data_IF_108583222852
#
_entry.id   IF_108583222852
#
_cell.length_a   1.000
_cell.length_b   1.000
_cell.length_c   1.000
_cell.angle_alpha   90.00
_cell.angle_beta   90.00
_cell.angle_gamma   90.00
#
_symmetry.space_group_name_H-M   'P 1'
#
loop_
_entity.id
_entity.type
_entity.pdbx_description
1 polymer ?
#
# COMPACT_ATOMS: atom_id res chain seq x y z
N UNK A 1 7.87 -4.30 -5.39
CA UNK A 1 6.86 -4.32 -6.79
C UNK A 1 6.04 -3.64 -5.96
N UNK A 2 4.85 -3.35 -7.04
CA UNK A 2 3.18 -3.18 -7.13
C UNK A 2 2.57 -4.22 -6.07
N UNK A 3 1.77 -4.10 -5.13
CA UNK A 3 0.84 -4.80 -4.81
C UNK A 3 -0.40 -4.23 -4.63
N UNK A 4 -1.75 -4.82 -5.16
CA UNK A 4 -2.66 -5.33 -4.89
C UNK A 4 -3.56 -5.47 -4.50
N UNK A 5 -5.03 -5.11 -4.09
CA UNK A 5 -5.32 -5.47 -2.80
C UNK A 5 -5.87 -7.18 -2.88
N UNK A 6 -5.00 -8.26 -2.79
CA UNK A 6 -5.35 -9.51 -2.87
C UNK A 6 -4.89 -9.84 -1.66
N UNK A 7 -6.17 -10.64 -1.02
CA UNK A 7 -6.25 -11.56 -0.30
C UNK A 7 -5.52 -12.83 -0.08
N UNK A 8 -4.08 -12.77 0.68
CA UNK A 8 -3.02 -13.72 0.95
C UNK A 8 -4.03 -15.09 0.89
N UNK A 9 -4.43 -15.12 1.79
CA UNK A 9 -5.05 -16.57 2.12
C UNK A 9 -6.04 -17.10 0.88
N UNK A 10 -6.70 -16.41 0.10
CA UNK A 10 -7.85 -16.89 -0.93
C UNK A 10 -6.58 -16.59 -2.45
N UNK A 11 -5.79 -15.96 -2.34
CA UNK A 11 -5.30 -15.30 -3.45
C UNK A 11 -6.20 -14.54 -4.30
N UNK A 12 -7.58 -14.15 -3.76
CA UNK A 12 -8.47 -13.16 -4.80
C UNK A 12 -8.30 -11.88 -4.37
N UNK A 13 -8.75 -10.49 -5.48
CA UNK A 13 -8.94 -9.79 -5.49
C UNK A 13 -9.76 -9.22 -4.64
N UNK A 14 -9.72 -8.18 -3.60
CA UNK A 14 -10.60 -7.54 -2.72
C UNK A 14 -11.41 -6.00 -3.77
N UNK A 15 -12.69 -6.36 -4.00
CA UNK A 15 -13.09 -5.13 -4.36
C UNK A 15 -13.98 -4.68 -3.60
N UNK A 16 -13.90 -4.49 -2.65
CA UNK A 16 -14.92 -4.44 -1.60
C UNK A 16 -14.55 -2.47 -1.46
N UNK A 17 -15.24 -2.21 -0.12
CA UNK A 17 -14.95 -0.84 -0.07
C UNK A 17 -13.69 -0.42 -0.02
N UNK A 18 -13.02 0.56 -0.27
CA UNK A 18 -11.82 1.20 -0.12
C UNK A 18 -10.93 1.42 0.47
N UNK A 19 -11.63 1.16 2.11
CA UNK A 19 -10.86 0.82 3.28
C UNK A 19 -10.69 -0.07 3.50
N UNK A 20 -11.02 -1.10 3.09
CA UNK A 20 -10.49 -2.74 3.06
C UNK A 20 -9.41 -2.65 2.20
N UNK A 21 -9.75 -2.31 0.80
CA UNK A 21 -9.09 -2.79 -0.21
C UNK A 21 -7.33 -1.90 0.30
N UNK A 22 -7.43 -0.81 1.00
CA UNK A 22 -6.07 -0.24 1.38
C UNK A 22 -5.65 -0.67 2.43
N UNK A 23 -6.82 -1.76 3.47
CA UNK A 23 -5.90 -2.10 4.56
C UNK A 23 -5.10 -3.66 4.04
N UNK A 24 -5.78 -4.29 3.18
CA UNK A 24 -4.99 -5.08 2.82
C UNK A 24 -3.80 -5.05 1.92
N UNK A 25 -3.60 -4.14 1.26
CA UNK A 25 -2.65 -3.56 0.63
C UNK A 25 -1.49 -3.64 1.66
N UNK A 26 -1.64 -2.61 2.68
CA UNK A 26 -0.77 -2.05 3.72
C UNK A 26 0.17 -3.16 3.90
N UNK A 27 -0.87 -4.15 4.71
CA UNK A 27 -1.52 -5.14 5.16
C UNK A 27 0.10 -6.29 4.69
N UNK A 28 -0.30 -6.60 3.41
CA UNK A 28 0.56 -7.35 2.53
C UNK A 28 1.93 -6.82 2.57
N UNK A 29 2.14 -5.28 2.06
CA UNK A 29 3.22 -4.69 2.34
C UNK A 29 4.28 -4.98 3.52
N UNK A 30 3.51 -4.91 4.63
CA UNK A 30 4.29 -4.87 5.98
C UNK A 30 4.57 -6.20 6.26
N UNK A 31 4.11 -7.22 5.81
CA UNK A 31 3.87 -8.57 6.31
C UNK A 31 5.47 -9.03 4.60
N UNK A 32 5.63 -8.30 3.66
CA UNK A 32 6.49 -8.42 2.64
C UNK A 32 8.01 -7.61 2.97
N UNK A 33 7.98 -7.16 4.03
CA UNK A 33 8.98 -5.81 4.24
C UNK A 33 9.59 -6.89 5.72
N UNK A 34 8.69 -7.09 6.51
CA UNK A 34 9.26 -8.58 7.29
C UNK A 34 10.15 -9.78 7.00
N UNK A 35 9.36 -10.33 6.16
CA UNK A 35 10.12 -11.28 5.38
C UNK A 35 11.65 -10.75 4.97
N UNK A 36 11.70 -9.71 4.01
CA UNK A 36 12.93 -9.45 3.83
C UNK A 36 13.71 -8.70 4.69
N UNK A 37 13.14 -8.57 5.89
CA UNK A 37 14.39 -8.03 7.21
C UNK A 37 14.24 -6.97 6.80
N UNK A 38 12.76 -6.10 6.88
CA UNK A 38 12.35 -5.28 6.82
C UNK A 38 11.45 -4.57 7.40
N UNK A 39 11.36 -3.13 7.63
CA UNK A 39 9.90 -2.70 8.35
C UNK A 39 9.64 -0.89 7.56
N UNK A 40 8.34 -0.50 7.78
CA UNK A 40 7.88 0.42 7.44
C UNK A 40 8.93 1.63 7.90
N UNK A 41 9.70 1.78 9.01
CA UNK A 41 10.39 3.16 9.61
C UNK A 41 12.02 2.57 8.30
N UNK A 42 12.12 1.96 7.46
CA UNK A 42 12.92 1.76 6.53
C UNK A 42 12.53 1.78 5.19
N UNK A 43 11.40 2.19 4.99
CA UNK A 43 11.05 2.44 3.58
C UNK A 43 11.33 3.89 3.26
N UNK A 44 12.15 4.03 2.07
CA UNK A 44 12.94 5.63 2.05
C UNK A 44 11.81 6.14 0.81
N UNK A 45 11.37 5.22 -0.24
CA UNK A 45 9.91 5.63 -0.71
C UNK A 45 9.12 5.44 -0.87
N UNK A 46 7.73 5.35 -1.27
CA UNK A 46 6.57 4.80 -1.63
C UNK A 46 5.53 5.28 -2.98
N UNK A 47 4.94 4.57 -3.67
CA UNK A 47 4.27 5.35 -4.50
C UNK A 47 3.01 4.44 -4.93
N UNK A 48 1.56 5.57 -4.68
CA UNK A 48 0.54 5.28 -4.44
C UNK A 48 -0.48 5.49 -5.79
N UNK A 49 -0.86 4.14 -6.41
CA UNK A 49 -1.28 4.65 -7.68
C UNK A 49 -2.84 4.64 -7.06
N UNK A 50 -3.79 5.45 -7.47
CA UNK A 50 -5.17 5.69 -6.69
C UNK A 50 -6.18 5.30 -7.98
N UNK A 51 -7.36 4.59 -8.21
CA UNK A 51 -8.02 5.20 -9.47
C UNK A 51 -9.07 6.08 -9.57
N UNK A 52 -9.42 6.78 -8.64
CA UNK A 52 -9.68 8.28 -8.16
C UNK A 52 -8.82 8.88 -6.88
N UNK A 53 -8.85 10.09 -7.47
CA UNK A 53 -8.18 10.95 -6.55
C UNK A 53 -8.86 10.95 -4.98
N UNK A 54 -10.29 10.93 -5.31
CA UNK A 54 -11.13 11.15 -3.99
C UNK A 54 -11.14 10.59 -3.15
N UNK A 55 -10.18 9.28 -3.17
CA UNK A 55 -10.01 8.47 -2.43
C UNK A 55 -8.50 8.69 -1.31
N UNK A 56 -8.23 10.33 -1.44
CA UNK A 56 -6.42 10.60 -0.87
C UNK A 56 -6.44 10.60 0.38
N UNK A 57 -7.65 11.22 0.81
CA UNK A 57 -7.79 11.38 2.10
C UNK A 57 -8.05 9.90 3.07
N UNK A 58 -8.91 9.15 2.63
CA UNK A 58 -9.20 7.89 3.66
C UNK A 58 -7.95 6.95 2.75
N UNK A 59 -7.53 6.91 2.04
CA UNK A 59 -5.62 6.45 1.96
C UNK A 59 -4.88 6.89 3.18
N UNK A 60 -4.88 8.50 3.28
CA UNK A 60 -3.98 8.73 4.31
C UNK A 60 -4.45 8.32 5.60
N UNK A 61 -5.54 8.39 6.27
CA UNK A 61 -6.07 7.73 6.86
C UNK A 61 -5.71 6.20 7.76
N UNK A 62 -6.13 5.52 6.51
CA UNK A 62 -5.56 4.15 6.17
C UNK A 62 -4.10 4.14 6.33
N UNK A 63 -3.01 4.94 6.34
CA UNK A 63 -1.99 4.43 6.38
C UNK A 63 -1.27 4.92 7.40
N UNK A 64 -2.08 5.87 7.99
CA UNK A 64 -1.50 6.43 9.52
C UNK A 64 -1.23 5.08 10.74
N UNK A 65 -2.37 4.50 10.36
CA UNK A 65 -1.89 3.15 11.04
C UNK A 65 -1.05 2.29 10.80
N UNK A 66 -0.16 2.14 9.55
CA UNK A 66 1.07 1.71 9.03
C UNK A 66 2.19 2.30 9.00
N UNK A 67 2.54 3.05 8.58
CA UNK A 67 3.55 3.93 9.10
C UNK A 67 3.80 4.64 9.82
N UNK A 68 5.27 4.78 9.77
CA UNK A 68 5.82 5.63 11.35
C UNK A 68 6.48 6.91 10.66
N UNK A 69 6.63 7.92 11.62
CA UNK A 69 7.80 9.13 11.19
C UNK A 69 9.03 8.99 11.75
N UNK A 70 9.62 9.01 10.42
CA UNK A 70 9.39 10.40 9.93
C UNK A 70 8.97 9.76 8.85
N UNK A 71 7.84 10.15 8.21
CA UNK A 71 7.42 9.56 7.03
C UNK A 71 8.62 9.32 5.55
N UNK A 72 8.02 8.37 4.66
CA UNK A 72 9.08 8.15 3.38
C UNK A 72 8.37 9.30 2.41
N UNK A 73 9.23 9.37 1.56
CA UNK A 73 8.97 10.21 0.40
C UNK A 73 7.69 9.67 -0.26
N UNK A 74 6.94 10.53 -1.17
CA UNK A 74 5.98 9.59 -1.59
C UNK A 74 5.04 10.22 -2.80
N UNK A 75 4.62 9.54 -3.88
CA UNK A 75 4.09 10.19 -5.05
C UNK A 75 2.53 9.57 -4.77
N UNK A 76 1.85 10.71 -5.35
CA UNK A 76 -0.02 9.73 -5.66
C UNK A 76 -0.50 10.32 -6.61
N UNK A 77 -0.69 9.53 -7.63
CA UNK A 77 -1.13 9.83 -9.01
C UNK A 77 -2.67 9.15 -9.08
N UNK A 78 -3.51 9.50 -10.32
CA UNK A 78 -4.66 8.60 -10.48
C UNK A 78 -4.07 7.93 -11.94
N UNK A 79 -4.92 6.37 -11.79
CA UNK A 79 -4.34 5.87 -13.01
C UNK A 79 -5.28 4.43 -13.22
N UNK A 80 -5.39 4.29 -14.34
CA UNK A 80 -6.25 3.40 -14.30
C UNK A 80 -5.45 1.51 -14.05
N UNK A 81 -6.66 1.32 -12.99
CA UNK A 81 -6.99 -0.08 -12.21
C UNK A 81 -7.37 -0.98 -13.20
N UNK A 82 -7.65 -2.54 -12.30
CA UNK A 82 -8.42 -3.42 -13.28
C UNK A 82 -9.88 -3.06 -12.41
N UNK A 83 -11.06 -3.19 -12.98
CA UNK A 83 -11.98 -3.69 -12.49
C UNK A 83 -12.69 -3.71 -11.50
N UNK A 84 -13.05 -2.51 -10.20
CA UNK A 84 -13.29 -2.74 -9.13
C UNK A 84 -11.87 -2.54 -8.04
N UNK A 85 -10.64 -2.22 -8.51
CA UNK A 85 -9.98 -2.11 -7.99
C UNK A 85 -9.22 -0.44 -7.51
N UNK A 86 -9.28 0.15 -6.38
CA UNK A 86 -9.28 1.24 -5.65
C UNK A 86 -7.57 1.76 -6.30
N UNK A 87 -7.01 1.16 -5.47
CA UNK A 87 -5.14 1.36 -5.51
C UNK A 87 -4.50 0.02 -6.09
N UNK A 88 -3.21 0.56 -6.25
CA UNK A 88 -1.74 -0.51 -6.13
C UNK A 88 -0.92 0.26 -5.52
N UNK A 89 0.04 -0.35 -4.56
CA UNK A 89 0.71 0.23 -4.41
C UNK A 89 2.33 -0.09 -3.98
N UNK A 90 3.64 0.50 -4.87
CA UNK A 90 4.98 -0.23 -3.82
C UNK A 90 6.09 0.79 -3.47
N UNK A 91 6.93 -0.15 -2.74
CA UNK A 91 8.03 0.92 -2.10
C UNK A 91 8.98 0.34 -2.79
N UNK A 92 10.20 1.35 -1.87
CA UNK A 92 11.48 0.95 -1.81
C UNK A 92 12.45 0.92 -0.69
N UNK A 93 13.00 -0.05 0.05
CA UNK A 93 13.39 -0.07 1.28
C UNK A 93 14.46 -0.42 1.54
N UNK A 94 14.80 0.01 2.55
CA UNK A 94 16.30 -0.40 3.35
C UNK A 94 16.77 -2.02 4.05
N UNK A 95 17.24 -2.79 3.28
CA UNK A 95 17.54 -3.87 4.44
C UNK A 95 18.74 -4.60 4.73
N UNK A 96 19.07 -5.02 5.95
CA UNK A 96 20.24 -5.75 6.35
C UNK A 96 20.42 -4.42 7.40
N UNK A 97 21.81 -4.74 8.28
CA UNK A 97 22.09 -4.29 9.34
C UNK A 97 22.64 -2.43 9.27
#
# INVERSE_FOLDING_TARGET
SGQLPIDAASGRLCTGAFAEQAELVLGNITRLLALAGSDWSRVVKWSVFLADLRDYAELNAVALRHLVAPYPARTTVQVVLPPGVGLEVECVALVGP
#
